data_IF_136577462199
#
_entry.id   IF_136577462199
#
_cell.length_a   1.000
_cell.length_b   1.000
_cell.length_c   1.000
_cell.angle_alpha   90.00
_cell.angle_beta   90.00
_cell.angle_gamma   90.00
#
_symmetry.space_group_name_H-M   'P 1'
#
loop_
_entity.id
_entity.type
_entity.pdbx_description
1 polymer ?
#
# COMPACT_ATOMS: atom_id res chain seq x y z
N UNK A 1 -4.92 73.56 4.85
CA UNK A 1 -3.64 72.55 4.10
C UNK A 1 -4.53 71.73 4.12
N UNK A 2 -4.46 70.63 3.36
CA UNK A 2 -4.86 69.13 2.84
C UNK A 2 -3.15 68.97 2.68
N UNK A 3 -3.33 67.69 3.06
CA UNK A 3 -1.62 66.41 2.79
C UNK A 3 -2.37 65.58 2.42
N UNK A 4 -2.31 64.96 0.83
CA UNK A 4 -2.75 64.05 0.27
C UNK A 4 -1.78 63.26 0.26
N UNK A 5 -1.91 61.92 0.86
CA UNK A 5 -1.00 60.32 1.11
C UNK A 5 -1.43 59.64 -0.07
N UNK A 6 -0.54 59.33 -1.62
CA UNK A 6 -1.04 58.66 -2.39
C UNK A 6 -0.22 57.51 -1.89
N UNK A 7 -0.98 56.45 -1.83
CA UNK A 7 -0.34 54.84 -1.44
C UNK A 7 -0.23 54.27 -2.89
N UNK A 8 0.69 54.09 -3.29
CA UNK A 8 1.38 53.38 -4.51
C UNK A 8 1.44 51.84 -4.08
N UNK A 9 0.05 51.05 -4.61
CA UNK A 9 0.08 49.56 -4.09
C UNK A 9 1.26 48.85 -5.11
N UNK A 10 2.09 48.60 -4.63
CA UNK A 10 3.23 47.51 -4.94
C UNK A 10 2.26 46.26 -5.61
N UNK A 11 1.40 45.77 -6.48
CA UNK A 11 1.40 44.38 -6.68
C UNK A 11 2.64 43.15 -6.67
N UNK A 12 2.79 42.70 -6.00
CA UNK A 12 3.32 41.97 -5.51
C UNK A 12 2.92 40.84 -7.13
N UNK A 13 3.53 40.61 -8.07
CA UNK A 13 3.25 39.42 -9.03
C UNK A 13 3.66 37.87 -7.96
N UNK A 14 3.30 37.31 -7.37
CA UNK A 14 4.19 36.04 -6.67
C UNK A 14 3.52 35.49 -8.08
N UNK A 15 4.97 34.35 -8.47
CA UNK A 15 5.13 33.70 -9.26
C UNK A 15 3.98 32.71 -9.09
N UNK A 16 3.21 32.59 -10.58
CA UNK A 16 2.39 30.95 -10.50
C UNK A 16 2.97 29.94 -9.56
N UNK A 17 2.73 29.46 -8.92
CA UNK A 17 2.83 28.01 -8.44
C UNK A 17 2.14 26.86 -9.22
N UNK A 18 3.88 26.39 -9.69
CA UNK A 18 3.74 25.38 -10.45
C UNK A 18 2.72 24.40 -10.10
N UNK A 19 1.37 24.24 -10.21
CA UNK A 19 0.57 22.74 -9.72
C UNK A 19 1.44 21.63 -10.41
N UNK A 20 2.35 21.00 -9.52
CA UNK A 20 3.14 19.98 -10.07
C UNK A 20 1.50 18.55 -10.29
N UNK A 21 0.77 18.85 -10.82
CA UNK A 21 0.10 17.93 -11.06
C UNK A 21 0.20 16.58 -10.74
N UNK A 22 0.67 15.64 -9.33
CA UNK A 22 1.05 14.41 -9.60
C UNK A 22 -0.59 13.23 -10.25
N UNK A 23 0.57 12.24 -10.49
CA UNK A 23 -0.43 11.19 -11.19
C UNK A 23 -1.51 10.80 -10.87
N UNK A 24 -2.08 11.76 -9.97
CA UNK A 24 -3.44 11.31 -9.49
C UNK A 24 -4.49 12.71 -9.54
N UNK A 25 -4.23 13.34 -10.04
CA UNK A 25 -5.17 14.55 -10.50
C UNK A 25 -6.60 13.56 -11.19
N UNK A 26 -7.53 13.85 -10.65
CA UNK A 26 -8.71 13.73 -11.57
C UNK A 26 -9.11 14.43 -11.96
N UNK A 27 -9.60 14.20 -13.55
CA UNK A 27 -10.30 14.82 -14.60
C UNK A 27 -9.68 16.13 -15.22
N UNK A 28 -8.34 15.80 -16.27
CA UNK A 28 -8.26 16.68 -17.15
C UNK A 28 -7.47 15.28 -18.20
N UNK A 29 -8.82 15.70 -19.70
CA UNK A 29 -8.52 14.99 -20.65
C UNK A 29 -7.22 14.94 -21.35
N UNK A 30 -5.67 15.21 -20.54
CA UNK A 30 -4.31 15.54 -21.03
C UNK A 30 -4.24 14.14 -21.47
N UNK A 31 -3.69 14.38 -23.13
CA UNK A 31 -3.06 13.53 -24.02
C UNK A 31 -2.41 12.50 -22.90
N UNK A 32 -2.60 11.14 -23.26
CA UNK A 32 -1.73 10.40 -22.31
C UNK A 32 0.13 10.68 -22.57
N UNK A 33 0.62 10.91 -21.07
CA UNK A 33 1.74 10.98 -21.30
C UNK A 33 2.74 9.50 -21.96
N UNK A 34 3.86 9.85 -22.35
CA UNK A 34 4.35 8.23 -22.66
C UNK A 34 5.04 7.60 -21.27
N UNK A 35 5.00 8.79 -20.40
CA UNK A 35 5.63 8.01 -18.96
C UNK A 35 4.01 6.77 -18.23
N UNK A 36 2.98 7.61 -18.50
CA UNK A 36 1.47 6.72 -18.57
C UNK A 36 1.26 5.93 -19.00
N UNK A 37 1.67 6.15 -20.24
CA UNK A 37 1.04 4.68 -20.85
C UNK A 37 2.56 3.41 -20.81
N UNK A 38 3.54 4.33 -20.57
CA UNK A 38 4.70 3.03 -19.97
C UNK A 38 4.18 2.39 -18.54
N UNK A 39 3.70 3.29 -17.28
CA UNK A 39 2.94 2.56 -16.34
C UNK A 39 2.19 1.84 -16.50
N UNK A 40 1.14 1.91 -17.53
CA UNK A 40 -0.14 1.12 -17.85
C UNK A 40 -0.18 -0.17 -18.30
N UNK A 41 1.64 -0.13 -19.19
CA UNK A 41 1.51 -1.26 -20.00
C UNK A 41 2.27 -2.39 -18.61
N UNK A 42 3.03 -1.84 -18.11
CA UNK A 42 3.81 -2.23 -16.78
C UNK A 42 3.01 -2.80 -16.23
N UNK A 43 2.28 -2.06 -15.58
CA UNK A 43 1.12 -3.28 -15.03
C UNK A 43 0.12 -3.87 -15.34
N UNK A 44 -0.07 -3.83 -16.57
CA UNK A 44 -1.02 -5.02 -17.29
C UNK A 44 -0.36 -6.24 -17.15
N UNK A 45 1.23 -6.10 -17.79
CA UNK A 45 2.03 -7.16 -17.81
C UNK A 45 2.12 -7.75 -16.22
N UNK A 46 2.28 -7.07 -15.35
CA UNK A 46 2.63 -7.76 -14.63
C UNK A 46 1.27 -8.70 -13.63
N UNK A 47 -0.03 -7.73 -13.80
CA UNK A 47 -1.14 -8.33 -13.41
C UNK A 47 -1.92 -9.41 -14.15
N UNK A 48 -1.76 -9.43 -15.27
CA UNK A 48 -2.06 -9.98 -16.41
C UNK A 48 -3.65 -9.98 -16.52
N UNK A 49 -4.57 -9.24 -16.13
CA UNK A 49 -5.80 -8.91 -16.28
C UNK A 49 -6.53 -9.98 -17.66
N UNK A 50 -7.27 -10.70 -17.79
CA UNK A 50 -7.94 -11.57 -18.88
C UNK A 50 -8.72 -10.72 -19.76
N UNK A 51 -9.35 -9.67 -19.35
CA UNK A 51 -10.47 -8.74 -19.78
C UNK A 51 -10.56 -7.49 -19.15
N UNK A 52 -11.16 -6.56 -19.81
CA UNK A 52 -11.16 -5.24 -19.68
C UNK A 52 -12.10 -5.00 -18.74
N UNK A 53 -13.32 -6.55 -18.66
CA UNK A 53 -14.55 -6.04 -17.30
C UNK A 53 -13.87 -7.57 -16.58
N UNK A 54 -12.69 -8.25 -16.37
CA UNK A 54 -12.33 -9.02 -15.31
C UNK A 54 -11.94 -8.11 -14.77
N UNK A 55 -10.88 -6.75 -15.24
CA UNK A 55 -10.38 -6.01 -13.99
C UNK A 55 -11.58 -5.42 -13.15
N UNK A 56 -12.48 -4.84 -13.17
CA UNK A 56 -13.36 -4.91 -12.25
C UNK A 56 -13.87 -5.95 -11.26
N UNK A 57 -14.30 -7.03 -11.55
CA UNK A 57 -14.40 -8.28 -10.74
C UNK A 57 -13.43 -8.53 -10.18
N UNK A 58 -11.26 -8.03 -10.75
CA UNK A 58 -10.66 -8.60 -9.85
C UNK A 58 -10.45 -7.51 -8.33
N UNK A 59 -10.83 -5.90 -8.87
CA UNK A 59 -10.45 -5.12 -8.41
C UNK A 59 -11.36 -5.29 -7.02
N UNK A 60 -12.76 -5.76 -7.19
CA UNK A 60 -14.06 -6.15 -5.88
C UNK A 60 -13.61 -7.25 -5.64
N UNK A 61 -12.95 -8.32 -5.61
CA UNK A 61 -12.29 -9.38 -5.28
C UNK A 61 -11.14 -9.13 -4.02
N UNK A 62 -10.22 -8.96 -4.66
CA UNK A 62 -8.49 -8.05 -3.92
C UNK A 62 -9.68 -7.14 -3.27
N UNK A 63 -10.77 -6.35 -3.02
CA UNK A 63 -10.92 -5.27 -2.32
C UNK A 63 -11.63 -6.53 -0.74
N UNK A 64 -12.05 -7.41 -1.31
CA UNK A 64 -13.30 -8.26 -0.55
C UNK A 64 -11.82 -8.95 0.47
N UNK A 65 -11.20 -9.68 -0.41
CA UNK A 65 -10.30 -10.58 0.29
C UNK A 65 -9.21 -9.64 1.37
N UNK A 66 -9.03 -8.05 1.01
CA UNK A 66 -8.47 -7.22 1.77
C UNK A 66 -9.29 -6.71 2.96
N UNK A 67 -10.77 -6.65 3.12
CA UNK A 67 -11.37 -6.27 3.70
C UNK A 67 -11.44 -7.39 5.16
N UNK A 68 -11.99 -8.52 4.35
CA UNK A 68 -11.60 -10.21 5.24
C UNK A 68 -10.25 -10.19 6.17
N UNK A 69 -9.42 -9.85 5.81
CA UNK A 69 -7.92 -10.13 6.14
C UNK A 69 -8.17 -9.03 7.41
N UNK A 70 -7.96 -8.26 6.93
CA UNK A 70 -8.05 -6.83 8.03
C UNK A 70 -9.05 -7.13 9.65
N UNK A 71 -10.44 -7.41 9.01
CA UNK A 71 -11.26 -8.22 9.67
C UNK A 71 -10.68 -9.14 10.88
N UNK A 72 -10.20 -10.23 10.11
CA UNK A 72 -9.24 -11.01 10.90
C UNK A 72 -8.15 -10.50 11.62
N UNK A 73 -7.26 -9.79 11.02
CA UNK A 73 -6.20 -8.96 12.16
C UNK A 73 -7.08 -8.27 13.01
N UNK A 74 -8.23 -7.64 13.01
CA UNK A 74 -8.68 -6.76 13.95
C UNK A 74 -9.13 -7.89 14.97
N UNK A 75 -9.97 -8.86 14.70
CA UNK A 75 -10.29 -10.00 15.87
C UNK A 75 -9.00 -11.00 16.27
N UNK A 76 -7.82 -11.04 15.93
CA UNK A 76 -6.79 -11.59 15.80
C UNK A 76 -6.24 -10.32 17.37
N UNK A 77 -6.11 -9.37 16.77
CA UNK A 77 -5.20 -8.60 17.47
C UNK A 77 -6.26 -8.25 19.50
N UNK A 78 -7.38 -8.18 19.23
CA UNK A 78 -8.14 -7.78 20.22
C UNK A 78 -7.61 -9.40 21.04
N UNK A 79 -8.25 -9.97 20.79
CA UNK A 79 -8.13 -11.54 21.33
C UNK A 79 -6.87 -12.07 21.59
N UNK A 80 -5.67 -11.99 21.34
CA UNK A 80 -4.50 -12.58 20.99
C UNK A 80 -3.82 -11.37 22.03
N UNK A 81 -3.48 -10.19 22.31
CA UNK A 81 -3.08 -9.00 22.45
C UNK A 81 -3.88 -8.28 23.72
N UNK A 82 -4.97 -8.11 23.30
CA UNK A 82 -5.70 -7.27 24.76
C UNK A 82 -6.23 -8.40 25.68
N UNK A 83 -6.65 -9.42 25.28
CA UNK A 83 -7.40 -10.35 26.03
C UNK A 83 -6.09 -11.13 27.06
N UNK A 84 -4.98 -11.18 26.32
CA UNK A 84 -4.21 -11.97 27.40
C UNK A 84 -3.36 -10.88 28.16
N UNK A 85 -3.51 -11.66 29.94
CA UNK A 85 -2.62 -10.75 31.14
C UNK A 85 -1.34 -11.52 30.59
N UNK A 86 -0.50 -10.73 29.92
CA UNK A 86 1.04 -10.63 29.79
C UNK A 86 1.41 -10.10 31.49
N UNK A 87 1.72 -11.36 32.18
CA UNK A 87 2.04 -10.93 33.74
C UNK A 87 3.59 -10.30 33.20
N UNK A 88 4.71 -10.45 32.14
CA UNK A 88 5.65 -10.16 31.73
C UNK A 88 5.70 -8.32 31.15
N UNK A 89 6.04 -7.75 32.23
CA UNK A 89 6.30 -6.34 31.09
C UNK A 89 7.36 -6.50 30.01
N UNK A 90 6.90 -6.22 29.22
CA UNK A 90 8.19 -6.32 28.22
C UNK A 90 8.18 -4.75 27.32
N UNK A 91 9.48 -4.10 27.46
CA UNK A 91 10.00 -3.03 26.75
C UNK A 91 11.14 -3.00 25.56
N UNK A 92 10.70 -3.09 24.61
CA UNK A 92 11.77 -2.90 23.36
C UNK A 92 13.23 -2.14 24.18
N UNK A 93 14.24 -2.55 23.28
CA UNK A 93 15.65 -2.30 23.33
C UNK A 93 15.57 -1.55 22.68
N UNK A 94 14.82 -1.12 21.18
CA UNK A 94 14.77 -0.64 20.14
C UNK A 94 14.68 0.54 20.37
N UNK A 95 14.41 1.86 21.17
CA UNK A 95 13.24 3.05 21.58
C UNK A 95 12.26 2.79 22.44
N UNK A 96 12.72 1.70 23.22
CA UNK A 96 11.66 1.99 24.43
C UNK A 96 10.20 1.63 24.03
N UNK A 97 9.59 1.43 23.33
CA UNK A 97 8.40 0.77 23.23
C UNK A 97 7.71 -0.05 23.90
N UNK A 98 6.40 -0.05 24.26
CA UNK A 98 6.01 -1.13 25.37
C UNK A 98 5.39 -2.73 24.12
N UNK A 99 5.12 -3.92 24.41
CA UNK A 99 4.79 -4.73 23.50
C UNK A 99 3.54 -4.34 23.21
N UNK A 100 2.88 -3.85 23.32
CA UNK A 100 1.20 -3.11 22.73
C UNK A 100 1.89 -2.17 21.61
N UNK A 101 2.30 -1.15 22.10
CA UNK A 101 2.77 -0.53 20.96
C UNK A 101 3.54 -1.36 19.64
N UNK A 102 4.41 -1.88 20.04
CA UNK A 102 4.91 -3.05 19.57
C UNK A 102 4.13 -3.22 17.98
N UNK A 103 2.79 -3.81 19.04
CA UNK A 103 2.27 -4.88 17.91
C UNK A 103 1.44 -3.76 16.67
N UNK A 104 1.52 -2.74 16.71
CA UNK A 104 1.03 -1.48 16.11
C UNK A 104 1.91 -0.95 15.11
N UNK A 105 3.27 -0.84 15.53
CA UNK A 105 4.05 -0.59 15.02
C UNK A 105 5.08 -1.15 14.36
N UNK A 106 5.26 -2.26 14.11
CA UNK A 106 5.68 -3.47 13.51
C UNK A 106 4.86 -3.66 12.26
N UNK A 107 3.50 -4.21 11.83
CA UNK A 107 2.52 -3.90 10.99
C UNK A 107 2.32 -2.70 10.67
N UNK A 108 2.72 -1.69 11.08
CA UNK A 108 2.54 -0.33 10.04
C UNK A 108 3.44 -0.12 9.63
N UNK A 109 5.23 -0.40 9.90
CA UNK A 109 6.40 -0.74 9.52
C UNK A 109 6.37 -1.02 7.85
N UNK A 110 5.66 -2.43 8.14
CA UNK A 110 5.64 -3.66 7.17
C UNK A 110 4.23 -2.75 5.90
N UNK A 111 3.66 -2.19 6.24
CA UNK A 111 2.35 -1.70 5.48
C UNK A 111 3.70 -0.57 4.26
N UNK A 112 3.91 0.49 5.43
CA UNK A 112 4.53 1.87 4.84
C UNK A 112 5.53 1.24 4.14
N UNK A 113 6.25 0.07 4.51
CA UNK A 113 7.22 -0.40 3.63
C UNK A 113 6.71 -0.64 2.03
N UNK A 114 5.85 -1.52 2.08
CA UNK A 114 5.49 -1.95 1.10
C UNK A 114 4.87 -1.20 -0.04
N UNK A 115 4.38 0.10 0.94
CA UNK A 115 4.03 0.77 -0.13
C UNK A 115 5.17 1.88 -0.88
N UNK A 116 6.21 2.07 0.15
CA UNK A 116 7.49 2.71 -0.36
C UNK A 116 7.92 1.66 -1.74
N UNK A 117 7.97 0.23 -1.43
CA UNK A 117 8.59 -0.83 -2.33
C UNK A 117 8.02 -0.52 -3.65
N UNK A 118 6.67 -0.39 -3.55
CA UNK A 118 5.89 -0.28 -4.82
C UNK A 118 6.37 1.08 -5.72
N UNK A 119 6.32 2.13 -4.74
CA UNK A 119 6.51 3.40 -4.89
C UNK A 119 7.89 3.19 -6.11
N UNK A 120 9.03 2.69 -5.46
CA UNK A 120 10.03 2.53 -6.28
C UNK A 120 10.18 1.97 -6.97
N UNK A 121 9.59 0.40 -7.10
CA UNK A 121 9.37 -0.36 -8.49
C UNK A 121 8.69 0.01 -9.53
N UNK A 122 8.01 0.84 -9.53
CA UNK A 122 6.67 1.65 -10.24
C UNK A 122 7.57 3.07 -10.88
N UNK A 123 8.07 3.86 -9.98
CA UNK A 123 8.80 4.98 -10.79
C UNK A 123 10.30 4.75 -10.33
N UNK A 124 10.56 3.43 -10.70
CA UNK A 124 12.41 3.73 -10.44
C UNK A 124 13.45 4.74 -9.26
N UNK A 125 12.99 5.21 -8.50
CA UNK A 125 13.34 6.12 -7.24
C UNK A 125 14.04 4.96 -6.35
N UNK A 126 14.97 5.68 -5.82
CA UNK A 126 15.91 4.64 -4.97
C UNK A 126 16.00 5.37 -3.69
N UNK A 127 15.43 6.25 -3.18
CA UNK A 127 14.90 6.94 -2.33
C UNK A 127 13.64 5.87 -1.84
N UNK A 128 12.47 5.98 -2.32
CA UNK A 128 11.50 4.96 -1.63
C UNK A 128 11.72 3.86 -1.47
N UNK A 129 13.34 2.98 -2.07
CA UNK A 129 13.48 1.66 -2.00
C UNK A 129 13.80 1.63 -0.66
N UNK A 130 15.00 2.44 -0.18
CA UNK A 130 16.16 2.76 0.81
C UNK A 130 15.13 2.60 1.85
N UNK A 131 14.00 3.62 1.90
CA UNK A 131 13.08 3.63 3.01
C UNK A 131 12.26 2.38 3.21
N UNK A 132 11.71 1.76 2.02
CA UNK A 132 10.87 0.39 2.49
C UNK A 132 12.29 -0.60 3.20
N UNK A 133 13.38 -0.48 2.28
CA UNK A 133 14.46 -1.65 3.50
C UNK A 133 14.68 -1.06 4.92
N UNK A 134 14.71 -0.02 4.95
CA UNK A 134 14.82 0.39 6.52
C UNK A 134 13.42 -0.18 7.58
N UNK A 135 12.32 0.13 6.97
CA UNK A 135 11.10 -0.15 7.66
C UNK A 135 11.02 -1.76 7.64
N UNK A 136 11.49 -2.50 6.58
CA UNK A 136 11.88 -3.14 6.41
C UNK A 136 11.91 -4.01 7.97
N UNK A 137 13.41 -3.89 7.97
CA UNK A 137 14.33 -4.54 8.83
C UNK A 137 14.12 -3.90 10.30
N UNK A 138 13.71 -2.88 10.67
CA UNK A 138 13.16 -2.51 11.76
C UNK A 138 11.99 -3.67 12.11
N UNK A 139 11.08 -3.34 11.42
CA UNK A 139 10.17 -4.51 11.72
C UNK A 139 10.44 -5.90 11.77
N UNK A 140 11.78 -6.32 11.20
CA UNK A 140 11.71 -7.58 11.46
C UNK A 140 12.45 -7.70 13.09
N UNK A 141 13.23 -6.79 13.22
CA UNK A 141 13.94 -6.33 14.67
C UNK A 141 12.95 -6.43 15.80
N UNK A 142 11.85 -5.78 15.72
CA UNK A 142 10.73 -5.73 16.63
C UNK A 142 10.30 -7.16 16.83
N UNK A 143 9.83 -7.91 15.79
CA UNK A 143 9.12 -9.05 15.26
C UNK A 143 9.95 -10.20 16.48
N UNK A 144 11.18 -9.90 15.93
CA UNK A 144 12.21 -10.92 16.75
C UNK A 144 12.96 -10.91 17.94
N UNK A 145 12.71 -9.33 18.24
CA UNK A 145 13.46 -9.21 19.48
C UNK A 145 13.08 -9.68 21.11
N UNK A 146 11.27 -10.42 21.27
CA UNK A 146 11.31 -10.86 22.09
C UNK A 146 12.35 -12.38 22.21
N UNK A 147 12.03 -13.20 20.84
CA UNK A 147 12.55 -14.14 20.66
C UNK A 147 14.36 -14.17 21.31
N UNK A 148 15.09 -13.21 20.54
CA UNK A 148 16.37 -13.20 20.61
C UNK A 148 16.74 -12.80 22.35
N UNK A 149 15.79 -11.90 23.04
CA UNK A 149 15.62 -11.66 24.57
C UNK A 149 16.12 -12.90 25.36
N UNK A 150 14.66 -14.15 25.46
CA UNK A 150 14.90 -15.31 25.50
C UNK A 150 15.75 -16.23 25.53
N UNK A 151 16.31 -15.93 23.98
CA UNK A 151 17.25 -17.34 23.70
C UNK A 151 18.90 -16.92 24.35
N UNK A 152 19.53 -15.42 24.13
CA UNK A 152 20.75 -14.83 24.65
C UNK A 152 20.52 -14.20 25.79
N UNK A 153 19.35 -13.06 26.00
CA UNK A 153 19.71 -12.47 27.56
C UNK A 153 18.94 -13.30 28.52
N UNK A 154 17.93 -14.35 28.60
CA UNK A 154 17.51 -14.91 29.42
C UNK A 154 16.58 -13.95 30.35
N UNK A 155 15.78 -12.83 30.03
CA UNK A 155 15.20 -11.87 30.26
C UNK A 155 13.38 -12.40 30.22
N UNK A 156 13.71 -12.79 29.22
CA UNK A 156 12.12 -13.69 29.21
C UNK A 156 12.29 -15.31 29.35
N UNK A 157 11.22 -16.08 29.89
CA UNK A 157 11.07 -17.12 29.38
C UNK A 157 11.23 -17.46 28.28
N UNK A 158 11.55 -18.39 27.85
CA UNK A 158 11.26 -19.36 26.22
C UNK A 158 9.91 -19.45 26.24
N UNK A 159 8.88 -20.08 26.69
CA UNK A 159 8.16 -19.95 26.11
C UNK A 159 7.08 -18.62 25.85
N UNK A 160 7.31 -17.72 27.11
CA UNK A 160 6.94 -16.66 26.76
C UNK A 160 7.55 -15.62 25.49
N UNK A 161 8.83 -15.68 24.87
CA UNK A 161 9.37 -15.22 24.17
C UNK A 161 9.08 -15.83 22.54
N UNK A 162 8.64 -17.26 22.78
CA UNK A 162 8.65 -17.59 21.48
C UNK A 162 6.66 -17.12 21.13
N UNK A 163 5.82 -17.22 22.34
CA UNK A 163 4.82 -16.59 22.49
C UNK A 163 4.68 -15.21 21.91
N UNK A 164 5.25 -14.41 22.43
CA UNK A 164 5.39 -12.88 22.22
C UNK A 164 5.79 -12.94 20.16
N UNK A 165 6.84 -13.52 20.38
CA UNK A 165 7.38 -13.30 18.51
C UNK A 165 6.13 -13.93 18.17
N UNK A 166 5.46 -14.74 17.79
CA UNK A 166 4.87 -15.47 17.00
C UNK A 166 3.31 -14.49 16.52
N UNK A 167 2.63 -14.06 17.94
CA UNK A 167 2.01 -12.78 17.48
C UNK A 167 2.55 -11.85 16.55
N UNK A 168 3.53 -11.43 16.96
CA UNK A 168 3.82 -10.34 16.12
C UNK A 168 4.06 -11.01 14.69
N UNK A 169 4.73 -12.03 14.05
CA UNK A 169 4.66 -12.61 13.30
C UNK A 169 3.58 -12.62 12.65
N UNK A 170 2.56 -13.37 13.10
CA UNK A 170 1.20 -13.09 12.70
C UNK A 170 1.03 -12.67 12.35
N UNK A 171 0.87 -10.89 13.08
CA UNK A 171 0.39 -9.46 12.91
C UNK A 171 0.71 -8.82 11.69
N UNK A 172 2.21 -8.89 11.61
CA UNK A 172 3.52 -8.43 10.47
C UNK A 172 2.85 -9.51 9.48
N UNK A 173 2.45 -10.52 9.10
CA UNK A 173 2.47 -11.45 7.99
C UNK A 173 0.83 -10.93 7.24
N UNK A 174 0.08 -10.72 8.21
CA UNK A 174 -1.10 -10.77 8.13
C UNK A 174 -1.46 -9.11 7.48
N UNK A 175 -0.31 -8.29 7.43
CA UNK A 175 -0.60 -6.89 7.24
C UNK A 175 0.51 -6.93 5.70
N UNK A 176 1.01 -7.93 5.59
CA UNK A 176 1.96 -8.05 4.47
C UNK A 176 1.06 -8.54 3.69
N UNK A 177 0.27 -9.21 3.71
CA UNK A 177 -0.36 -10.10 2.24
C UNK A 177 -1.78 -8.90 2.15
N UNK A 178 -2.27 -8.55 3.31
CA UNK A 178 -3.28 -7.05 3.02
C UNK A 178 -2.45 -5.87 2.33
N UNK A 179 -1.51 -5.73 2.58
CA UNK A 179 -0.54 -4.48 1.59
C UNK A 179 -0.46 -4.81 0.26
N UNK A 180 -0.19 -5.94 0.06
CA UNK A 180 -0.02 -6.48 -0.94
C UNK A 180 -1.21 -6.09 -1.92
N UNK A 181 -2.23 -7.11 -1.42
CA UNK A 181 -3.48 -7.26 -2.29
C UNK A 181 -4.32 -5.98 -2.52
N UNK A 182 -4.18 -5.01 -1.36
CA UNK A 182 -4.34 -3.22 -1.64
C UNK A 182 -3.66 -2.45 -2.77
N UNK A 183 -2.54 -2.63 -2.74
CA UNK A 183 -1.49 -1.87 -3.59
C UNK A 183 -2.19 -2.67 -4.76
N UNK A 184 -2.29 -3.78 -5.31
CA UNK A 184 -2.63 -4.56 -6.57
C UNK A 184 -3.77 -3.77 -7.28
N UNK A 185 -4.82 -3.70 -6.10
CA UNK A 185 -6.50 -3.62 -6.33
C UNK A 185 -6.34 -2.13 -6.78
N UNK A 186 -5.65 -0.82 -6.15
CA UNK A 186 -5.40 0.12 -6.16
C UNK A 186 -4.80 0.57 -7.85
N UNK A 187 -3.55 -0.04 -7.90
CA UNK A 187 -2.88 -0.23 -9.66
C UNK A 187 -3.84 -0.74 -10.58
N UNK A 188 -4.94 -1.93 -10.28
CA UNK A 188 -5.95 -2.05 -11.40
C UNK A 188 -6.67 -1.18 -11.31
N UNK A 189 -7.77 -0.41 -10.19
CA UNK A 189 -8.73 0.86 -10.37
C UNK A 189 -7.56 2.04 -11.19
N UNK A 190 -6.72 2.61 -10.85
CA UNK A 190 -5.99 3.32 -12.24
C UNK A 190 -5.58 2.42 -13.31
N UNK A 191 -5.71 1.58 -13.85
CA UNK A 191 -5.25 1.20 -14.93
C UNK A 191 -7.00 1.47 -15.47
N UNK A 192 -7.70 0.71 -14.99
CA UNK A 192 -9.04 0.95 -15.33
C UNK A 192 -9.82 2.49 -15.54
N UNK A 193 -9.19 3.20 -14.80
CA UNK A 193 -9.56 4.79 -14.94
C UNK A 193 -8.99 5.15 -16.27
N UNK A 194 -7.39 4.84 -16.70
CA UNK A 194 -6.92 5.60 -17.33
C UNK A 194 -7.29 4.80 -19.07
N UNK A 195 -7.86 3.28 -18.76
CA UNK A 195 -8.23 2.72 -19.98
C UNK A 195 -9.71 3.51 -20.55
N UNK A 196 -10.65 3.38 -19.07
CA UNK A 196 -11.65 4.79 -19.54
C UNK A 196 -11.55 5.66 -20.12
N UNK A 197 -10.29 6.66 -19.77
CA UNK A 197 -10.44 8.12 -20.11
C UNK A 197 -9.32 7.83 -21.87
N UNK A 198 -8.73 6.81 -22.09
CA UNK A 198 -8.29 6.70 -23.57
C UNK A 198 -8.46 5.52 -24.21
N UNK A 199 -10.33 5.50 -24.71
CA UNK A 199 -10.67 4.12 -25.83
C UNK A 199 -10.05 3.72 -26.53
N UNK A 200 -9.04 4.92 -27.23
CA UNK A 200 -8.46 4.39 -28.83
C UNK A 200 -7.09 3.68 -28.10
N UNK A 201 -6.60 3.24 -27.08
CA UNK A 201 -5.77 2.77 -26.53
C UNK A 201 -5.98 0.98 -26.84
N UNK A 202 -5.47 0.82 -28.09
CA UNK A 202 -5.34 -0.80 -27.92
C UNK A 202 -3.88 -1.81 -26.79
N UNK A 203 -4.15 -2.40 -26.09
CA UNK A 203 -2.78 -3.12 -25.17
C UNK A 203 -3.20 -4.53 -25.76
N UNK A 204 -3.55 -4.89 -27.09
CA UNK A 204 -3.40 -6.24 -27.58
C UNK A 204 -2.00 -6.75 -27.73
N UNK A 205 -1.08 -5.69 -28.07
CA UNK A 205 -0.15 -5.96 -28.64
C UNK A 205 1.30 -6.48 -27.13
N UNK A 206 0.77 -6.31 -26.00
CA UNK A 206 1.43 -6.30 -24.77
C UNK A 206 1.19 -7.91 -24.44
N UNK A 207 0.91 -9.03 -25.58
CA UNK A 207 0.56 -9.99 -25.12
C UNK A 207 -0.50 -10.42 -23.64
N UNK A 208 -1.27 -9.43 -23.67
CA UNK A 208 -2.52 -9.64 -22.62
C UNK A 208 -3.45 -9.82 -23.33
N UNK A 209 -3.95 -10.38 -24.58
CA UNK A 209 -5.15 -10.36 -25.43
C UNK A 209 -6.06 -10.45 -24.12
N UNK A 210 -6.66 -9.01 -24.46
CA UNK A 210 -7.77 -8.42 -23.41
C UNK A 210 -8.94 -8.41 -24.33
N UNK A 211 -9.00 -9.72 -24.94
CA UNK A 211 -9.98 -9.72 -26.27
C UNK A 211 -11.64 -9.26 -25.49
N UNK A 212 -12.43 -8.72 -26.16
CA UNK A 212 -13.61 -9.31 -25.77
C UNK A 212 -14.10 -10.46 -25.54
N UNK A 213 -14.38 -10.64 -24.59
CA UNK A 213 -15.54 -12.23 -23.90
C UNK A 213 -16.57 -11.90 -24.75
N UNK A 214 -16.59 -12.11 -26.23
CA UNK A 214 -17.57 -12.31 -26.43
C UNK A 214 -18.71 -12.98 -25.55
N UNK A 215 -20.03 -12.08 -25.42
CA UNK A 215 -21.23 -12.42 -24.15
C UNK A 215 -21.68 -13.58 -25.43
N UNK A 216 -21.24 -14.92 -24.88
CA UNK A 216 -21.89 -15.75 -25.41
C UNK A 216 -22.96 -15.68 -24.43
N UNK A 217 -23.87 -15.69 -25.55
CA UNK A 217 -25.23 -15.49 -25.06
C UNK A 217 -25.59 -17.19 -25.11
N UNK A 218 -26.50 -16.88 -23.77
CA UNK A 218 -27.01 -18.11 -23.23
C UNK A 218 -28.20 -17.98 -23.52
N UNK A 219 -28.22 -18.68 -25.11
CA UNK A 219 -29.76 -19.32 -25.64
C UNK A 219 -29.85 -20.50 -24.72
N UNK A 220 -30.71 -19.79 -24.14
CA UNK A 220 -31.77 -20.80 -23.25
C UNK A 220 -32.88 -21.76 -24.77
N UNK A 221 -32.32 -22.66 -24.52
CA UNK A 221 -33.28 -23.52 -25.24
C UNK A 221 -33.75 -24.32 -24.20
N UNK A 222 -35.30 -24.10 -24.99
CA UNK A 222 -36.87 -24.75 -24.68
C UNK A 222 -36.48 -26.29 -24.59
#
# INVERSE_FOLDING_TARGET
MRCGVSGDAMSEDLPAENDTVGPFSDGQLEEPSEESLELAERIIVRLKPPSRVAISKMIHTKAKMVGGILAGYAVFWWLAVLQVDDETVFTSIFFGPDFLAITIIAPALIFLGSLFENISRELGQLFPGLAHGIMFVMAVLYTFEPLIRGLFMSDLDSGDAIWKTSRLAILCLTILIAARMLIDAWLLRWVKVFMENNPDLDFSDTGADLGEVEDATLETEN
#
